data_IF_342847642342
#
_entry.id   IF_342847642342
#
_cell.length_a   1.000
_cell.length_b   1.000
_cell.length_c   1.000
_cell.angle_alpha   90.00
_cell.angle_beta   90.00
_cell.angle_gamma   90.00
#
_symmetry.space_group_name_H-M   'P 1'
#
loop_
_entity.id
_entity.type
_entity.pdbx_description
1 polymer ?
#
# COMPACT_ATOMS: atom_id res chain seq x y z
N UNK A 1 30.24 -2.14 16.72
CA UNK A 1 28.21 -2.59 17.15
C UNK A 1 28.22 -4.05 15.86
N UNK A 2 27.48 -4.94 16.51
CA UNK A 2 27.51 -5.88 15.88
C UNK A 2 26.84 -6.66 14.81
N UNK A 3 26.73 -7.39 13.83
CA UNK A 3 25.29 -7.39 13.04
C UNK A 3 24.24 -7.69 13.65
N UNK A 4 24.68 -8.05 15.02
CA UNK A 4 23.34 -8.77 15.92
C UNK A 4 22.50 -7.60 16.33
N UNK A 5 23.55 -6.14 16.68
CA UNK A 5 23.21 -5.02 17.38
C UNK A 5 22.51 -4.15 16.33
N UNK A 6 22.44 -4.36 15.17
CA UNK A 6 22.07 -3.36 13.82
C UNK A 6 21.48 -4.11 13.47
N UNK A 7 20.92 -5.74 13.56
CA UNK A 7 19.75 -5.92 13.23
C UNK A 7 18.38 -5.53 14.05
N UNK A 8 18.95 -5.49 15.48
CA UNK A 8 17.93 -5.22 16.86
C UNK A 8 17.66 -4.07 16.75
N UNK A 9 18.34 -2.80 16.21
CA UNK A 9 18.36 -1.29 16.31
C UNK A 9 17.41 -1.38 15.01
N UNK A 10 17.26 -2.33 13.75
CA UNK A 10 16.47 -1.61 12.77
C UNK A 10 14.92 -2.32 13.09
N UNK A 11 15.30 -3.33 13.65
CA UNK A 11 13.62 -4.04 14.09
C UNK A 11 12.48 -3.22 15.42
N UNK A 12 13.39 -2.33 15.71
CA UNK A 12 13.02 -1.58 17.04
C UNK A 12 12.68 0.30 16.18
N UNK A 13 13.71 0.41 15.63
CA UNK A 13 13.02 1.84 14.33
C UNK A 13 11.91 0.95 13.77
N UNK A 14 11.55 0.10 13.21
CA UNK A 14 10.69 -0.60 12.28
C UNK A 14 9.39 -0.29 13.35
N UNK A 15 9.35 -0.79 14.67
CA UNK A 15 8.00 -1.01 15.43
C UNK A 15 7.69 -0.05 16.49
N UNK A 16 8.83 1.10 16.34
CA UNK A 16 8.36 2.36 16.86
C UNK A 16 7.82 3.62 15.53
N UNK A 17 8.27 3.03 14.22
CA UNK A 17 7.42 3.77 13.13
C UNK A 17 5.83 2.78 12.81
N UNK A 18 5.58 1.73 13.18
CA UNK A 18 4.56 1.16 12.62
C UNK A 18 3.53 1.65 13.73
N UNK A 19 3.58 1.70 15.71
CA UNK A 19 3.29 1.99 16.50
C UNK A 19 2.95 3.80 16.03
N UNK A 20 4.17 4.45 16.04
CA UNK A 20 3.47 5.49 15.40
C UNK A 20 2.37 5.83 14.67
N UNK A 21 2.71 5.14 13.53
CA UNK A 21 1.40 5.23 12.72
C UNK A 21 0.55 4.86 13.09
N UNK A 22 -0.10 3.85 13.66
CA UNK A 22 -0.84 3.15 14.61
C UNK A 22 -1.95 4.08 14.83
N UNK A 23 -1.23 4.71 15.82
CA UNK A 23 -1.67 6.25 17.12
C UNK A 23 -2.13 7.08 16.73
N UNK A 24 -1.03 7.55 14.78
CA UNK A 24 -1.45 8.44 14.11
C UNK A 24 -2.90 8.14 13.21
N UNK A 25 -3.42 6.97 13.22
CA UNK A 25 -4.51 6.63 12.50
C UNK A 25 -5.29 6.67 13.63
N UNK A 26 -5.34 6.27 14.31
CA UNK A 26 -6.51 6.37 15.63
C UNK A 26 -6.95 7.51 15.61
N UNK A 27 -5.75 8.63 15.59
CA UNK A 27 -5.71 10.14 16.55
C UNK A 27 -6.95 10.98 14.79
N UNK A 28 -6.37 10.17 13.67
CA UNK A 28 -7.02 10.64 11.94
C UNK A 28 -8.38 10.55 12.58
N UNK A 29 -8.77 8.96 12.55
CA UNK A 29 -10.20 8.10 12.31
C UNK A 29 -11.10 9.45 13.58
N UNK A 30 -10.50 9.48 14.92
CA UNK A 30 -11.36 10.49 16.08
C UNK A 30 -11.61 11.61 15.26
N UNK A 31 -10.30 12.85 14.77
CA UNK A 31 -10.95 13.50 14.21
C UNK A 31 -11.65 13.60 12.90
N UNK A 32 -11.97 12.74 12.81
CA UNK A 32 -12.59 12.25 11.31
C UNK A 32 -14.17 12.31 11.10
N UNK A 33 -13.97 11.18 12.71
CA UNK A 33 -15.24 11.51 13.21
C UNK A 33 -15.95 12.53 13.68
N UNK A 34 -15.33 13.57 14.30
CA UNK A 34 -15.48 14.88 14.68
C UNK A 34 -15.53 15.92 13.45
N UNK A 35 -15.16 15.88 12.75
CA UNK A 35 -15.40 16.44 11.71
C UNK A 35 -17.03 16.16 10.91
N UNK A 36 -16.95 14.76 10.65
CA UNK A 36 -18.25 14.49 10.07
C UNK A 36 -19.62 14.60 10.91
N UNK A 37 -19.58 14.37 12.20
CA UNK A 37 -20.41 14.94 12.95
C UNK A 37 -20.90 16.65 12.55
N UNK A 38 -19.84 17.53 12.60
CA UNK A 38 -19.75 18.71 12.37
C UNK A 38 -20.42 18.89 11.48
N UNK A 39 -19.96 18.54 10.11
CA UNK A 39 -20.23 18.31 8.95
C UNK A 39 -21.87 18.01 8.57
N UNK A 40 -22.53 17.40 9.54
CA UNK A 40 -23.88 16.45 9.65
C UNK A 40 -24.97 17.68 10.10
N UNK A 41 -24.27 18.31 11.35
CA UNK A 41 -24.69 19.19 12.08
C UNK A 41 -25.09 20.79 11.56
N UNK A 42 -23.85 20.74 10.78
CA UNK A 42 -23.50 21.90 10.54
C UNK A 42 -24.07 22.73 9.16
N UNK A 43 -24.26 21.75 8.21
CA UNK A 43 -23.94 21.26 6.78
C UNK A 43 -22.93 22.15 5.68
N UNK A 44 -21.71 22.16 6.41
CA UNK A 44 -21.18 23.29 5.74
C UNK A 44 -19.72 22.28 6.41
N UNK A 45 -18.13 22.28 5.37
CA UNK A 45 -17.15 21.30 5.55
C UNK A 45 -16.57 22.22 6.19
N UNK A 46 -15.97 21.29 7.69
CA UNK A 46 -15.19 22.16 9.04
C UNK A 46 -13.77 22.55 8.38
N UNK A 47 -13.17 23.56 8.58
CA UNK A 47 -11.97 23.95 8.34
C UNK A 47 -11.38 24.56 10.08
N UNK A 48 -9.86 24.13 9.95
CA UNK A 48 -9.14 24.48 11.40
C UNK A 48 -8.08 24.74 11.03
N UNK A 49 -7.25 26.31 11.74
CA UNK A 49 -6.14 26.66 11.35
C UNK A 49 -5.25 26.74 12.86
N UNK A 50 -4.57 26.31 12.63
CA UNK A 50 -3.26 25.80 13.77
C UNK A 50 -2.06 26.38 13.48
N UNK A 51 -1.69 27.05 14.49
CA UNK A 51 -0.23 27.57 14.61
C UNK A 51 0.74 26.81 14.72
N UNK A 52 1.93 27.02 13.93
CA UNK A 52 2.79 26.35 13.34
C UNK A 52 2.63 24.85 13.00
N UNK A 53 1.21 25.08 11.79
CA UNK A 53 0.94 23.39 11.57
C UNK A 53 -0.06 23.74 10.34
N UNK A 54 -0.73 24.83 10.35
CA UNK A 54 -0.90 24.89 9.25
C UNK A 54 -2.81 24.92 8.95
N UNK A 55 -3.38 25.20 7.58
CA UNK A 55 -4.94 24.59 8.10
C UNK A 55 -5.06 23.19 7.56
N UNK A 56 -6.34 22.91 8.60
CA UNK A 56 -6.75 21.83 8.06
C UNK A 56 -8.23 21.86 7.61
N UNK A 57 -8.07 20.77 6.66
CA UNK A 57 -9.64 20.99 6.09
C UNK A 57 -10.60 19.42 5.91
N UNK A 58 -11.65 19.24 5.68
CA UNK A 58 -11.87 18.25 5.99
C UNK A 58 -12.23 18.38 4.09
N UNK A 59 -11.84 17.52 3.31
CA UNK A 59 -12.06 16.71 2.29
C UNK A 59 -13.90 16.34 1.60
N UNK A 60 -14.21 17.26 0.99
CA UNK A 60 -15.91 16.38 0.81
C UNK A 60 -15.98 16.22 -0.86
N UNK A 61 -16.43 15.00 -1.18
CA UNK A 61 -15.91 14.38 -1.97
C UNK A 61 -17.15 15.23 -3.25
N UNK A 62 -17.30 15.77 -4.40
CA UNK A 62 -18.16 16.16 -4.94
C UNK A 62 -18.88 14.59 -5.97
N UNK A 63 -20.07 14.70 -6.04
CA UNK A 63 -20.99 13.57 -6.41
C UNK A 63 -20.28 13.15 -7.94
N UNK A 64 -19.65 11.81 -8.22
CA UNK A 64 -18.94 11.31 -8.89
C UNK A 64 -19.71 10.83 -9.82
N UNK A 65 -19.63 10.26 -10.66
CA UNK A 65 -20.63 9.07 -12.52
C UNK A 65 -19.34 8.02 -11.64
N UNK A 66 -20.02 6.96 -11.38
CA UNK A 66 -19.84 5.29 -11.15
C UNK A 66 -20.25 4.52 -11.75
N UNK A 67 -19.55 3.60 -12.99
CA UNK A 67 -20.16 2.53 -13.73
C UNK A 67 -21.18 1.76 -12.78
N UNK A 68 -22.29 1.37 -12.33
CA UNK A 68 -22.59 0.33 -11.75
C UNK A 68 -23.02 -0.64 -12.20
N UNK A 69 -23.05 -0.87 -13.88
CA UNK A 69 -23.26 -1.95 -14.29
C UNK A 69 -22.18 -2.28 -15.51
N UNK A 70 -20.89 -2.80 -15.87
CA UNK A 70 -19.97 -2.52 -16.64
C UNK A 70 -20.69 -3.16 -18.01
N UNK A 71 -21.34 -4.31 -18.18
CA UNK A 71 -21.81 -4.65 -19.23
C UNK A 71 -22.88 -4.14 -19.61
N UNK A 72 -24.18 -3.86 -19.03
CA UNK A 72 -25.08 -3.02 -19.32
C UNK A 72 -24.51 -1.63 -20.47
N UNK A 73 -23.44 -0.87 -19.62
CA UNK A 73 -23.28 0.40 -19.98
C UNK A 73 -22.35 -0.10 -21.83
N UNK A 74 -21.63 -1.33 -21.24
CA UNK A 74 -21.18 -2.05 -22.72
C UNK A 74 -22.18 -2.27 -23.99
N UNK A 75 -22.94 -3.19 -23.22
CA UNK A 75 -24.24 -3.30 -24.38
C UNK A 75 -24.40 -2.11 -24.85
N UNK A 76 -24.89 -0.96 -24.27
CA UNK A 76 -25.15 0.03 -24.44
C UNK A 76 -24.13 0.78 -25.53
N UNK A 77 -23.44 0.93 -25.20
CA UNK A 77 -22.16 1.80 -25.77
C UNK A 77 -22.13 1.18 -27.26
N UNK A 78 -21.97 -0.16 -26.93
CA UNK A 78 -21.87 -1.06 -28.40
C UNK A 78 -23.40 -0.92 -29.32
N UNK A 79 -24.17 -0.55 -28.93
CA UNK A 79 -25.08 -0.44 -29.78
C UNK A 79 -25.09 1.12 -30.13
N UNK A 80 -25.39 2.47 -29.45
CA UNK A 80 -25.33 3.70 -29.77
C UNK A 80 -24.32 4.24 -30.23
N UNK A 81 -22.99 3.75 -30.19
CA UNK A 81 -21.68 4.24 -30.34
C UNK A 81 -20.75 3.32 -30.55
N UNK A 82 -20.94 2.25 -31.53
CA UNK A 82 -20.12 1.10 -31.94
C UNK A 82 -18.86 1.57 -32.17
N UNK A 83 -18.75 2.98 -33.16
CA UNK A 83 -16.90 3.37 -32.95
C UNK A 83 -15.85 3.81 -31.87
N UNK A 84 -17.07 3.64 -30.66
CA UNK A 84 -16.08 3.92 -29.38
C UNK A 84 -15.74 2.55 -28.65
N UNK A 85 -15.93 1.51 -29.29
CA UNK A 85 -15.94 0.42 -28.48
C UNK A 85 -14.63 -0.54 -29.59
N UNK A 86 -13.62 -0.99 -28.73
CA UNK A 86 -12.57 -1.23 -29.41
C UNK A 86 -12.40 -3.17 -28.86
N UNK A 87 -12.10 -3.66 -30.01
CA UNK A 87 -11.91 -5.23 -29.36
C UNK A 87 -10.25 -5.47 -30.24
N UNK A 88 -9.52 -5.57 -28.75
CA UNK A 88 -8.54 -6.17 -28.58
C UNK A 88 -8.03 -7.13 -28.71
N UNK A 89 -6.89 -7.76 -29.51
CA UNK A 89 -6.67 -9.58 -28.96
C UNK A 89 -5.95 -9.64 -28.13
N UNK A 90 -6.21 -10.46 -27.05
CA UNK A 90 -5.09 -10.81 -25.84
C UNK A 90 -5.06 -12.05 -25.90
N UNK A 91 -4.06 -12.52 -25.21
CA UNK A 91 -3.27 -14.27 -25.05
C UNK A 91 -4.44 -14.35 -23.82
N UNK A 92 -4.20 -15.64 -23.91
CA UNK A 92 -5.19 -15.74 -22.77
C UNK A 92 -4.19 -16.23 -21.54
N UNK A 93 -4.65 -15.40 -20.61
CA UNK A 93 -4.25 -15.83 -18.84
C UNK A 93 -3.45 -17.34 -18.76
N UNK A 94 -4.54 -18.07 -18.57
CA UNK A 94 -4.40 -19.97 -18.67
C UNK A 94 -3.12 -20.03 -19.42
N UNK A 95 -3.14 -19.64 -20.51
CA UNK A 95 -1.97 -20.06 -21.51
C UNK A 95 -0.97 -19.27 -21.01
N UNK A 96 -0.90 -17.99 -20.82
CA UNK A 96 0.49 -17.67 -20.45
C UNK A 96 0.94 -18.11 -19.06
N UNK A 97 0.22 -18.45 -17.71
CA UNK A 97 0.91 -19.08 -16.87
C UNK A 97 1.52 -20.50 -17.25
N UNK A 98 0.91 -21.07 -18.21
CA UNK A 98 1.00 -22.24 -18.59
C UNK A 98 2.23 -22.68 -19.11
N UNK A 99 2.58 -21.51 -19.97
CA UNK A 99 3.98 -21.44 -20.39
C UNK A 99 5.10 -20.66 -20.06
N UNK A 100 4.81 -19.88 -19.07
CA UNK A 100 5.95 -19.51 -17.86
C UNK A 100 6.14 -20.52 -16.79
N UNK A 101 5.40 -21.58 -16.42
CA UNK A 101 5.97 -22.41 -16.16
C UNK A 101 6.89 -23.75 -16.88
N UNK A 102 6.50 -24.09 -18.43
CA UNK A 102 6.79 -24.91 -18.81
C UNK A 102 8.67 -24.25 -19.70
N UNK A 103 8.67 -23.39 -20.24
CA UNK A 103 9.90 -22.40 -20.66
C UNK A 103 11.18 -22.27 -19.68
N UNK A 104 11.80 -22.80 -20.33
CA UNK A 104 13.26 -22.94 -19.54
C UNK A 104 14.16 -21.78 -20.06
N UNK A 105 15.35 -21.18 -19.42
CA UNK A 105 15.80 -19.85 -20.04
C UNK A 105 17.22 -20.74 -20.24
N UNK A 106 17.91 -20.85 -21.59
CA UNK A 106 19.43 -21.38 -21.74
C UNK A 106 20.24 -20.04 -22.22
N UNK A 107 21.26 -19.37 -21.49
CA UNK A 107 21.96 -18.15 -22.13
C UNK A 107 20.90 -17.20 -21.83
N UNK A 108 20.56 -16.36 -22.84
CA UNK A 108 19.59 -15.04 -23.12
C UNK A 108 18.31 -15.51 -23.28
N UNK A 109 18.32 -16.70 -23.99
CA UNK A 109 17.12 -16.98 -25.00
C UNK A 109 15.78 -17.86 -23.98
N UNK A 110 14.73 -17.49 -23.88
CA UNK A 110 13.59 -18.42 -22.99
C UNK A 110 13.17 -19.63 -24.71
N UNK A 111 13.18 -20.78 -24.09
CA UNK A 111 13.11 -22.13 -25.06
C UNK A 111 11.57 -22.74 -24.41
N UNK A 112 10.68 -23.05 -25.51
CA UNK A 112 10.19 -24.02 -24.91
C UNK A 112 10.77 -25.81 -25.19
N UNK A 113 10.67 -26.25 -24.36
CA UNK A 113 11.29 -27.46 -24.30
C UNK A 113 10.58 -28.79 -24.80
N UNK A 114 9.39 -28.42 -25.16
CA UNK A 114 8.48 -29.26 -25.77
C UNK A 114 8.66 -29.37 -27.34
N UNK A 115 8.76 -28.23 -28.01
CA UNK A 115 8.92 -27.59 -29.21
C UNK A 115 10.09 -27.60 -29.97
N UNK A 116 10.88 -27.26 -28.88
CA UNK A 116 12.50 -26.44 -29.04
C UNK A 116 12.83 -24.90 -29.95
N UNK A 117 11.04 -24.52 -29.33
CA UNK A 117 11.17 -23.32 -30.32
C UNK A 117 11.82 -22.30 -29.61
N UNK A 118 12.23 -20.85 -29.86
CA UNK A 118 12.81 -19.88 -29.00
C UNK A 118 11.27 -18.71 -28.66
N UNK A 119 11.16 -18.65 -27.28
CA UNK A 119 9.65 -17.89 -27.10
C UNK A 119 10.38 -16.41 -27.04
N UNK A 120 9.17 -16.00 -28.07
CA UNK A 120 9.30 -13.98 -28.49
C UNK A 120 8.85 -13.92 -27.23
N UNK A 121 9.89 -11.98 -27.00
CA UNK A 121 9.05 -11.28 -26.20
C UNK A 121 9.24 -11.66 -24.60
N UNK A 122 9.74 -12.27 -24.23
CA UNK A 122 10.36 -12.68 -22.88
C UNK A 122 11.87 -12.05 -22.69
N UNK A 123 11.87 -11.42 -21.63
CA UNK A 123 13.22 -10.91 -21.39
C UNK A 123 13.75 -11.75 -20.22
N UNK A 124 15.03 -12.21 -20.44
CA UNK A 124 15.91 -13.27 -19.28
C UNK A 124 16.57 -11.99 -18.54
N UNK A 125 16.11 -12.11 -16.87
CA UNK A 125 16.66 -10.89 -16.13
C UNK A 125 18.02 -12.31 -15.20
N UNK A 126 19.21 -11.46 -15.78
CA UNK A 126 20.54 -12.63 -15.13
C UNK A 126 19.96 -12.99 -13.45
N UNK A 127 20.24 -14.10 -13.25
CA UNK A 127 20.25 -14.38 -11.76
C UNK A 127 21.20 -14.41 -10.95
N UNK A 128 21.21 -14.63 -9.63
CA UNK A 128 22.04 -14.26 -8.82
C UNK A 128 22.15 -13.02 -7.80
N UNK A 129 21.49 -12.06 -8.42
CA UNK A 129 21.69 -11.05 -7.61
C UNK A 129 20.46 -10.81 -6.01
N UNK A 130 21.09 -10.48 -5.44
CA UNK A 130 20.54 -10.14 -3.78
C UNK A 130 19.26 -9.16 -4.23
N UNK A 131 18.07 -9.65 -4.05
CA UNK A 131 16.55 -8.50 -4.46
C UNK A 131 16.70 -8.08 -3.41
N UNK A 132 16.47 -8.73 -2.24
CA UNK A 132 16.22 -8.12 -0.96
C UNK A 132 16.62 -9.24 0.17
N UNK A 133 17.15 -8.08 1.21
CA UNK A 133 16.94 -9.27 2.93
C UNK A 133 15.64 -8.93 3.25
N UNK A 134 15.32 -9.74 3.72
CA UNK A 134 14.27 -9.96 4.74
C UNK A 134 14.19 -10.65 6.17
N UNK A 135 14.11 -9.87 7.28
CA UNK A 135 13.89 -10.01 8.33
C UNK A 135 12.93 -10.15 8.60
N UNK A 136 12.36 -11.47 9.16
CA UNK A 136 11.49 -11.43 10.39
C UNK A 136 11.44 -12.17 11.30
N UNK A 137 10.93 -11.25 12.54
CA UNK A 137 10.92 -11.43 14.00
C UNK A 137 10.06 -12.84 14.19
N UNK A 138 10.77 -13.45 15.10
CA UNK A 138 9.77 -14.46 15.79
C UNK A 138 9.11 -13.96 17.14
N UNK A 139 7.68 -14.53 17.39
CA UNK A 139 6.78 -14.13 17.78
C UNK A 139 6.69 -13.65 19.36
N UNK A 140 8.18 -13.89 20.43
CA UNK A 140 8.83 -13.34 21.17
C UNK A 140 9.00 -12.41 21.17
N UNK A 141 9.99 -12.30 19.80
CA UNK A 141 10.76 -10.85 19.25
C UNK A 141 9.93 -9.82 19.63
N UNK A 142 9.01 -10.47 18.74
CA UNK A 142 7.41 -9.48 18.13
C UNK A 142 7.20 -8.17 19.17
N UNK A 143 6.80 -9.19 20.33
CA UNK A 143 6.35 -8.99 21.38
C UNK A 143 6.52 -8.03 22.26
N UNK A 144 8.26 -8.16 22.62
CA UNK A 144 8.76 -7.37 23.15
C UNK A 144 9.47 -5.89 22.41
N UNK A 145 9.46 -6.03 20.91
CA UNK A 145 9.83 -4.82 20.34
C UNK A 145 8.33 -3.92 20.18
N UNK A 146 7.18 -4.62 20.55
CA UNK A 146 5.87 -3.68 20.21
C UNK A 146 5.64 -3.21 21.92
N UNK A 147 6.11 -3.85 22.79
CA UNK A 147 6.28 -3.57 23.93
C UNK A 147 7.25 -2.05 24.42
N UNK A 148 8.18 -2.26 24.17
CA UNK A 148 9.74 -1.27 23.96
C UNK A 148 8.93 0.03 22.99
N UNK A 149 8.40 -0.41 21.49
CA UNK A 149 8.09 0.74 21.23
C UNK A 149 7.04 1.37 21.52
N UNK A 150 6.46 0.77 22.26
CA UNK A 150 4.45 1.52 23.28
C UNK A 150 4.93 2.20 24.04
N UNK A 151 5.86 2.35 24.79
CA UNK A 151 6.55 2.77 25.97
C UNK A 151 7.51 4.35 25.93
N UNK A 152 7.94 3.72 24.68
CA UNK A 152 8.92 4.92 23.94
C UNK A 152 7.59 6.21 23.53
N UNK A 153 6.90 5.73 22.42
CA UNK A 153 5.96 6.46 22.21
C UNK A 153 5.07 6.93 23.35
N UNK A 154 5.34 6.44 24.18
CA UNK A 154 4.10 6.83 25.40
C UNK A 154 4.63 8.08 25.99
N UNK A 155 6.35 8.25 25.97
CA UNK A 155 7.29 8.94 26.51
C UNK A 155 7.22 10.29 26.02
N UNK A 156 7.34 10.00 24.27
CA UNK A 156 7.06 11.08 23.44
C UNK A 156 5.78 12.17 23.58
N UNK A 157 5.20 11.33 23.86
CA UNK A 157 3.11 12.03 23.96
C UNK A 157 3.32 12.75 25.15
N UNK A 158 3.91 11.74 26.36
CA UNK A 158 4.08 12.77 27.88
C UNK A 158 4.74 14.25 27.44
N UNK A 159 5.62 14.35 26.77
CA UNK A 159 6.71 15.14 26.64
C UNK A 159 6.32 16.15 25.56
N UNK A 160 5.18 15.90 24.66
CA UNK A 160 4.21 16.54 23.73
C UNK A 160 3.86 17.39 24.46
N UNK A 161 2.80 16.47 25.31
CA UNK A 161 1.19 16.90 25.63
C UNK A 161 1.35 18.18 27.01
N UNK A 162 2.61 17.63 27.50
CA UNK A 162 3.44 19.16 28.69
C UNK A 162 2.38 19.53 29.56
N UNK A 163 2.36 18.79 30.74
CA UNK A 163 2.71 19.42 32.01
C UNK A 163 3.35 19.36 32.19
N UNK A 164 4.18 20.84 31.88
CA UNK A 164 5.33 21.52 32.25
C UNK A 164 4.63 21.78 33.89
N UNK A 165 4.97 21.12 34.39
CA UNK A 165 5.31 21.72 35.98
C UNK A 165 6.69 22.07 36.07
N UNK A 166 6.50 23.20 36.92
CA UNK A 166 7.84 23.83 37.48
C UNK A 166 8.51 25.00 36.69
#
# INVERSE_FOLDING_TARGET
MTRADNLRAVLLWESIADEAKAKAAQAREALTADATTELTEQGSAPSWRFAGLGLVTLPVTKASLAVARPAELLAWVQQQHPTEVELVPTIRPAFLAALGKRVVVEEDMVIDPATGEIVPGYAVLPGGAAKALTIRPDADAKGQMRADAAALVERMEAAVTGEVSA
#
